data_IF_310978281463
#
_entry.id   IF_310978281463
#
_cell.length_a   1.000
_cell.length_b   1.000
_cell.length_c   1.000
_cell.angle_alpha   90.00
_cell.angle_beta   90.00
_cell.angle_gamma   90.00
#
_symmetry.space_group_name_H-M   'P 1'
#
loop_
_entity.id
_entity.type
_entity.pdbx_description
1 polymer ?
#
# COMPACT_ATOMS: atom_id res chain seq x y z
N UNK A 1 -39.28 1.42 26.32
CA UNK A 1 -39.84 0.39 26.75
C UNK A 1 -39.12 -0.36 26.16
N UNK A 2 -38.11 -1.33 27.14
CA UNK A 2 -36.83 -2.40 26.94
C UNK A 2 -35.73 -2.29 26.36
N UNK A 3 -34.72 -2.71 26.99
CA UNK A 3 -33.74 -3.19 28.07
C UNK A 3 -32.59 -2.97 27.87
N UNK A 4 -31.39 -2.85 29.17
CA UNK A 4 -30.13 -2.32 28.67
C UNK A 4 -29.81 -4.12 29.36
N UNK A 5 -28.78 -4.62 28.73
CA UNK A 5 -28.13 -6.19 28.80
C UNK A 5 -27.29 -5.70 29.63
N UNK A 6 -27.20 -5.74 30.99
CA UNK A 6 -26.11 -5.83 31.71
C UNK A 6 -25.71 -7.16 31.97
N UNK A 7 -24.76 -8.00 31.90
CA UNK A 7 -24.18 -9.32 31.87
C UNK A 7 -23.13 -8.83 33.35
N UNK A 8 -24.30 -9.55 34.48
CA UNK A 8 -23.31 -9.25 35.94
C UNK A 8 -22.26 -11.09 35.69
N UNK A 9 -21.12 -10.95 36.10
CA UNK A 9 -20.41 -11.33 36.45
C UNK A 9 -20.29 -11.96 37.92
N UNK A 10 -21.15 -12.64 38.18
CA UNK A 10 -21.11 -13.64 39.58
C UNK A 10 -20.07 -13.66 40.33
N UNK A 11 -19.11 -13.11 40.60
CA UNK A 11 -18.07 -14.12 40.72
C UNK A 11 -17.83 -14.65 42.42
N UNK A 12 -18.40 -15.88 42.22
CA UNK A 12 -18.38 -16.56 43.53
C UNK A 12 -17.31 -17.27 44.24
N UNK A 13 -16.61 -15.97 45.27
CA UNK A 13 -15.48 -16.24 46.19
C UNK A 13 -16.12 -17.52 46.71
N UNK A 14 -15.42 -18.66 46.48
CA UNK A 14 -15.39 -19.91 47.65
C UNK A 14 -14.38 -19.39 48.84
N UNK A 15 -14.91 -19.33 49.53
CA UNK A 15 -14.61 -19.01 51.15
C UNK A 15 -13.81 -20.57 51.31
N UNK A 16 -12.50 -20.86 51.29
CA UNK A 16 -11.89 -21.46 51.65
C UNK A 16 -11.56 -21.54 52.93
N UNK A 17 -12.59 -21.93 54.34
CA UNK A 17 -12.08 -21.89 55.41
C UNK A 17 -11.87 -23.26 55.90
N UNK A 18 -10.64 -23.82 56.29
CA UNK A 18 -9.73 -24.38 57.13
C UNK A 18 -9.18 -24.26 58.49
N UNK A 19 -9.77 -24.09 59.33
CA UNK A 19 -9.75 -24.58 60.15
C UNK A 19 -8.79 -25.65 60.67
N UNK A 20 -7.59 -25.96 60.39
CA UNK A 20 -6.70 -27.29 61.09
C UNK A 20 -5.70 -27.28 62.02
N UNK A 21 -5.87 -26.93 63.39
CA UNK A 21 -5.03 -26.64 64.09
C UNK A 21 -3.55 -27.07 64.38
N UNK A 22 -2.48 -27.12 64.65
CA UNK A 22 -1.50 -26.70 65.24
C UNK A 22 -1.15 -28.58 65.55
N UNK A 23 -0.15 -28.81 65.22
CA UNK A 23 0.61 -30.01 65.67
C UNK A 23 2.35 -29.50 65.75
N UNK A 24 2.93 -28.83 65.93
CA UNK A 24 4.31 -28.08 66.40
C UNK A 24 5.20 -29.57 65.89
N UNK A 25 5.63 -29.67 64.84
CA UNK A 25 6.88 -30.46 64.22
C UNK A 25 8.00 -29.41 64.58
N UNK A 26 8.54 -28.88 65.03
CA UNK A 26 9.78 -27.69 64.65
C UNK A 26 11.34 -28.44 64.24
N UNK A 27 10.86 -29.11 62.41
CA UNK A 27 11.74 -29.46 62.39
C UNK A 27 12.91 -28.21 61.57
N UNK A 28 13.86 -27.85 62.30
CA UNK A 28 14.73 -26.63 61.83
C UNK A 28 15.40 -26.91 60.64
N UNK A 29 14.56 -27.00 59.27
CA UNK A 29 15.41 -26.81 58.05
C UNK A 29 16.02 -25.40 57.69
N UNK A 30 17.41 -25.67 57.92
CA UNK A 30 18.21 -25.23 57.34
C UNK A 30 18.11 -24.65 55.83
N UNK A 31 17.29 -23.84 55.57
CA UNK A 31 17.20 -23.54 54.37
C UNK A 31 18.17 -22.08 54.45
N UNK A 32 19.06 -22.05 53.31
CA UNK A 32 20.00 -21.35 53.21
C UNK A 32 19.17 -20.21 52.51
N UNK A 33 19.51 -19.15 52.72
CA UNK A 33 18.62 -17.66 52.50
C UNK A 33 19.33 -17.79 51.09
N UNK A 34 19.18 -18.80 50.16
CA UNK A 34 19.46 -18.65 49.17
C UNK A 34 17.99 -18.62 47.81
N UNK A 35 16.78 -18.47 48.58
CA UNK A 35 15.28 -18.64 47.67
C UNK A 35 15.10 -16.88 47.72
N UNK A 36 15.50 -15.94 48.47
CA UNK A 36 15.06 -14.54 47.94
C UNK A 36 15.81 -14.05 46.65
N UNK A 37 17.16 -14.68 46.45
CA UNK A 37 18.23 -14.59 45.16
C UNK A 37 17.93 -15.15 44.39
N UNK A 38 17.18 -16.64 44.18
CA UNK A 38 16.77 -17.11 43.37
C UNK A 38 15.90 -16.25 42.60
N UNK A 39 14.26 -15.92 43.44
CA UNK A 39 13.29 -15.35 43.17
C UNK A 39 13.09 -13.85 42.05
N UNK A 40 14.53 -12.87 42.64
CA UNK A 40 14.92 -11.66 42.29
C UNK A 40 15.72 -11.84 40.83
N UNK A 41 16.39 -13.07 40.69
CA UNK A 41 17.60 -13.55 39.15
C UNK A 41 16.15 -13.74 38.24
N UNK A 42 15.07 -14.55 38.91
CA UNK A 42 13.79 -15.06 37.35
C UNK A 42 12.61 -13.98 37.60
N UNK A 43 12.81 -12.73 38.22
CA UNK A 43 12.23 -11.74 38.10
C UNK A 43 12.68 -10.92 37.13
N UNK A 44 13.92 -10.45 37.25
CA UNK A 44 15.06 -9.68 36.36
C UNK A 44 15.03 -10.87 34.96
N UNK A 45 15.17 -11.61 34.74
CA UNK A 45 14.83 -12.48 33.58
C UNK A 45 14.60 -12.29 32.63
N UNK A 46 13.17 -12.67 33.61
CA UNK A 46 11.90 -11.96 32.76
C UNK A 46 11.50 -11.14 32.29
N UNK A 47 11.77 -9.78 33.06
CA UNK A 47 11.56 -8.55 32.61
C UNK A 47 12.03 -8.52 31.20
N UNK A 48 13.74 -8.74 31.56
CA UNK A 48 14.42 -8.66 29.99
C UNK A 48 14.13 -9.04 28.80
N UNK A 49 13.58 -10.24 29.31
CA UNK A 49 13.35 -11.06 27.97
C UNK A 49 12.08 -10.48 27.25
N UNK A 50 11.19 -10.27 28.34
CA UNK A 50 9.76 -9.16 27.83
C UNK A 50 10.43 -8.29 26.96
N UNK A 51 11.36 -7.40 27.65
CA UNK A 51 11.35 -6.18 27.12
C UNK A 51 12.18 -6.45 25.76
N UNK A 52 13.11 -7.18 25.49
CA UNK A 52 13.56 -7.32 24.07
C UNK A 52 12.25 -7.64 22.84
N UNK A 53 11.41 -8.32 23.67
CA UNK A 53 10.39 -9.15 22.38
C UNK A 53 9.89 -7.70 22.31
N UNK A 54 9.29 -6.81 23.18
CA UNK A 54 8.57 -5.61 22.72
C UNK A 54 9.58 -4.58 22.07
N UNK A 55 10.65 -5.00 22.57
CA UNK A 55 11.68 -3.57 21.73
C UNK A 55 11.33 -4.25 20.01
N UNK A 56 11.89 -5.39 19.79
CA UNK A 56 12.14 -5.85 18.22
C UNK A 56 10.97 -5.79 17.66
N UNK A 57 9.68 -6.05 18.30
CA UNK A 57 8.49 -6.24 17.63
C UNK A 57 8.16 -4.37 17.39
N UNK A 58 8.35 -3.88 18.09
CA UNK A 58 8.10 -1.94 18.36
C UNK A 58 9.43 -1.38 16.74
N UNK A 59 10.29 -2.10 16.77
CA UNK A 59 11.07 -2.02 15.46
C UNK A 59 10.48 -2.01 13.92
N UNK A 60 9.94 -3.55 14.38
CA UNK A 60 9.02 -3.70 13.04
C UNK A 60 7.76 -3.06 12.47
N UNK A 61 7.19 -2.51 13.82
CA UNK A 61 6.27 -1.43 13.66
C UNK A 61 6.37 -0.13 13.49
N UNK A 62 7.51 0.23 13.40
CA UNK A 62 8.08 1.63 13.40
C UNK A 62 8.67 1.87 11.87
N UNK A 63 9.46 0.95 11.89
CA UNK A 63 9.51 0.72 10.08
C UNK A 63 8.48 0.90 9.15
N UNK A 64 7.43 0.05 9.69
CA UNK A 64 5.64 0.01 9.08
C UNK A 64 5.13 1.31 9.15
N UNK A 65 5.32 1.90 10.78
CA UNK A 65 4.66 3.37 10.85
C UNK A 65 5.11 5.00 10.22
N UNK A 66 6.41 4.56 10.22
CA UNK A 66 6.87 5.93 9.27
C UNK A 66 6.66 5.30 8.16
N UNK A 67 5.66 4.41 7.79
CA UNK A 67 4.64 4.12 6.25
C UNK A 67 3.42 5.62 6.60
N UNK A 68 3.20 5.92 7.42
CA UNK A 68 2.86 6.79 7.92
C UNK A 68 2.84 8.50 8.10
N UNK A 69 4.18 8.72 7.56
CA UNK A 69 4.82 10.11 7.67
C UNK A 69 4.47 10.69 5.56
N UNK A 70 3.74 9.89 4.76
CA UNK A 70 3.67 9.81 3.25
C UNK A 70 4.87 8.80 3.01
N UNK A 71 5.17 7.47 3.20
CA UNK A 71 5.51 6.52 1.92
C UNK A 71 4.46 6.48 0.92
N UNK A 72 5.25 7.12 -0.02
CA UNK A 72 4.76 7.11 -1.69
C UNK A 72 4.78 5.37 -1.95
N UNK A 73 3.88 4.78 -1.24
CA UNK A 73 3.38 3.31 -1.71
C UNK A 73 3.40 3.32 -2.77
N UNK A 74 2.45 4.25 -3.46
CA UNK A 74 1.74 4.09 -5.06
C UNK A 74 1.95 5.86 -4.96
N UNK A 75 2.91 6.15 -6.06
CA UNK A 75 2.66 7.27 -6.57
C UNK A 75 2.93 7.56 -7.91
N UNK A 76 1.96 7.98 -8.80
CA UNK A 76 2.37 8.18 -10.17
C UNK A 76 2.31 9.69 -10.26
N UNK A 77 3.43 10.38 -10.62
CA UNK A 77 3.43 11.79 -11.44
C UNK A 77 2.85 12.37 -12.83
N UNK A 78 2.31 13.52 -12.86
CA UNK A 78 2.12 13.99 -13.95
C UNK A 78 3.34 14.59 -14.23
N UNK A 79 4.17 14.23 -15.57
CA UNK A 79 5.44 15.66 -15.21
C UNK A 79 5.21 16.59 -16.27
N UNK A 80 4.20 16.10 -17.19
CA UNK A 80 3.23 17.09 -18.44
C UNK A 80 2.39 16.39 -19.19
N UNK A 81 2.01 17.31 -20.37
CA UNK A 81 1.16 17.05 -21.52
C UNK A 81 1.72 17.93 -22.94
N UNK A 82 1.89 17.59 -23.54
CA UNK A 82 1.60 17.70 -25.30
C UNK A 82 0.22 17.59 -26.06
N UNK A 83 0.05 18.85 -25.97
CA UNK A 83 -1.28 18.68 -27.19
C UNK A 83 -0.98 19.93 -28.21
N UNK A 84 -0.13 19.75 -28.94
CA UNK A 84 0.51 20.97 -30.08
C UNK A 84 0.00 19.88 -31.29
N UNK A 85 -0.90 20.70 -32.15
CA UNK A 85 -1.51 20.35 -33.79
C UNK A 85 0.19 20.31 -34.51
N UNK A 86 0.83 19.03 -34.44
CA UNK A 86 2.21 18.75 -34.90
C UNK A 86 1.97 17.13 -35.67
N UNK A 87 2.67 17.32 -36.26
CA UNK A 87 2.85 15.80 -37.54
C UNK A 87 3.10 14.57 -36.35
N UNK A 88 4.18 14.97 -35.48
CA UNK A 88 4.81 14.11 -34.57
C UNK A 88 5.24 14.79 -33.29
N UNK A 89 4.36 14.24 -32.14
CA UNK A 89 4.65 14.40 -30.43
C UNK A 89 6.08 13.94 -30.56
N UNK A 90 6.33 14.93 -29.52
CA UNK A 90 7.83 14.32 -29.28
C UNK A 90 7.26 13.85 -27.54
N UNK A 91 8.39 12.91 -26.98
CA UNK A 91 8.66 12.22 -25.69
C UNK A 91 9.03 13.14 -25.09
N UNK A 92 9.29 13.01 -23.47
CA UNK A 92 9.20 14.07 -22.79
C UNK A 92 10.80 14.60 -22.54
N UNK A 93 11.96 13.67 -23.71
CA UNK A 93 13.24 13.90 -23.72
C UNK A 93 13.22 14.49 -24.81
N UNK A 94 12.25 14.63 -25.74
CA UNK A 94 12.43 15.13 -26.82
C UNK A 94 12.35 14.29 -28.13
N UNK A 95 12.72 13.60 -27.74
CA UNK A 95 12.46 12.05 -29.03
C UNK A 95 11.28 12.38 -29.79
N UNK A 96 11.48 12.40 -30.76
CA UNK A 96 10.02 12.20 -31.39
C UNK A 96 9.58 10.50 -31.72
N UNK A 97 7.77 10.74 -30.89
CA UNK A 97 6.94 9.75 -31.04
C UNK A 97 6.68 9.18 -32.40
N UNK A 98 7.11 8.23 -32.85
CA UNK A 98 6.05 7.64 -33.89
C UNK A 98 5.04 7.37 -34.08
N UNK A 99 4.35 6.43 -32.83
CA UNK A 99 3.15 6.20 -33.24
C UNK A 99 2.23 6.92 -32.35
N UNK A 100 2.55 8.11 -31.99
CA UNK A 100 1.62 9.07 -31.67
C UNK A 100 1.90 10.25 -32.58
N UNK A 101 1.23 10.67 -33.87
CA UNK A 101 1.40 11.65 -34.77
C UNK A 101 -0.17 12.22 -34.18
N UNK A 102 -0.04 13.43 -34.18
CA UNK A 102 -1.40 14.31 -34.24
C UNK A 102 -1.97 14.46 -35.77
N UNK A 103 -3.33 15.03 -36.31
CA UNK A 103 -2.98 15.79 -37.66
C UNK A 103 -2.32 16.99 -37.49
N UNK A 104 -1.93 16.82 -38.75
CA UNK A 104 -1.12 18.70 -38.89
C UNK A 104 -2.05 19.15 -39.90
N UNK A 105 -2.85 19.89 -39.11
CA UNK A 105 -3.47 20.85 -40.61
C UNK A 105 -3.16 22.52 -40.25
N UNK A 106 -3.31 22.87 -40.92
CA UNK A 106 -3.46 24.45 -41.54
C UNK A 106 -4.27 25.33 -40.77
N UNK A 107 -5.01 24.61 -40.11
CA UNK A 107 -6.28 25.21 -40.29
C UNK A 107 -6.90 25.22 -38.16
N UNK A 108 -6.12 24.67 -37.18
CA UNK A 108 -6.07 24.72 -36.02
C UNK A 108 -6.91 23.53 -35.50
N UNK A 109 -7.50 23.41 -34.18
CA UNK A 109 -7.91 22.44 -33.57
C UNK A 109 -9.00 21.05 -34.35
N UNK A 110 -8.48 20.12 -34.89
CA UNK A 110 -9.40 19.53 -35.52
C UNK A 110 -9.94 18.21 -34.54
N UNK A 111 -10.85 17.58 -35.14
CA UNK A 111 -11.62 16.21 -34.54
C UNK A 111 -10.68 15.24 -35.20
N UNK A 112 -10.14 14.59 -34.14
CA UNK A 112 -9.00 13.63 -33.81
C UNK A 112 -7.71 13.72 -33.29
N UNK A 113 -7.08 15.27 -32.92
CA UNK A 113 -6.36 15.59 -32.10
C UNK A 113 -6.04 15.09 -31.07
N UNK A 114 -4.58 14.06 -30.48
CA UNK A 114 -3.78 13.10 -29.34
C UNK A 114 -3.50 14.04 -28.66
N UNK A 115 -3.77 13.98 -27.50
CA UNK A 115 -3.02 14.79 -26.18
C UNK A 115 -2.25 13.27 -25.55
N UNK A 116 -0.99 13.88 -25.21
CA UNK A 116 0.58 12.81 -24.78
C UNK A 116 0.34 12.94 -23.26
N UNK A 117 0.18 12.47 -22.40
CA UNK A 117 0.35 12.90 -21.43
C UNK A 117 1.55 12.02 -20.93
N UNK A 118 2.77 12.90 -19.74
CA UNK A 118 3.97 11.84 -19.39
C UNK A 118 3.55 11.77 -18.40
N UNK A 119 3.78 10.39 -17.80
CA UNK A 119 3.49 9.72 -16.57
C UNK A 119 4.58 9.13 -15.90
N UNK A 120 5.08 9.59 -14.66
CA UNK A 120 6.19 8.49 -14.01
C UNK A 120 5.96 8.09 -12.75
N UNK A 121 6.40 6.85 -13.00
CA UNK A 121 5.66 5.73 -11.92
C UNK A 121 7.15 6.13 -10.50
N UNK A 122 7.11 7.07 -9.44
CA UNK A 122 7.56 7.24 -8.14
C UNK A 122 7.31 6.28 -7.08
N UNK A 123 6.62 5.34 -7.39
CA UNK A 123 5.95 4.08 -6.48
C UNK A 123 7.54 3.25 -6.34
N UNK A 124 7.43 2.43 -4.92
CA UNK A 124 9.06 1.40 -4.87
C UNK A 124 7.97 0.34 -5.30
N UNK A 125 6.96 0.18 -6.15
CA UNK A 125 6.34 -0.82 -7.09
C UNK A 125 5.73 -1.24 -8.55
N UNK A 126 5.10 -2.12 -9.13
CA UNK A 126 4.17 -1.81 -10.50
C UNK A 126 2.73 -1.02 -10.22
N UNK A 127 3.01 -0.20 -10.84
CA UNK A 127 1.36 0.26 -10.73
C UNK A 127 0.95 -0.14 -11.76
N UNK A 128 -0.98 -0.65 -11.66
CA UNK A 128 -1.43 -0.80 -12.55
C UNK A 128 -2.31 0.33 -13.00
N UNK A 129 -2.87 0.85 -14.25
CA UNK A 129 -4.00 1.95 -14.41
C UNK A 129 -5.63 0.46 -15.24
N UNK A 130 -6.26 0.86 -13.97
CA UNK A 130 -7.88 0.22 -14.42
C UNK A 130 -8.72 1.12 -15.27
N UNK A 131 -8.75 2.26 -15.40
CA UNK A 131 -9.41 3.47 -15.41
C UNK A 131 -8.79 4.37 -16.14
N UNK A 132 -8.98 4.84 -17.14
CA UNK A 132 -8.22 6.52 -17.12
C UNK A 132 -9.66 7.65 -17.73
N UNK A 133 -9.50 8.36 -16.90
CA UNK A 133 -10.55 9.56 -16.95
C UNK A 133 -10.57 11.17 -17.69
N UNK A 134 -10.63 11.36 -18.19
CA UNK A 134 -10.51 13.18 -18.77
C UNK A 134 -11.54 13.56 -19.04
N UNK A 135 -11.77 15.01 -18.36
CA UNK A 135 -13.23 15.66 -18.67
C UNK A 135 -14.44 15.03 -18.38
N UNK A 136 -14.56 14.04 -17.69
CA UNK A 136 -15.94 13.18 -17.45
C UNK A 136 -15.59 11.78 -18.65
N UNK A 137 -15.12 12.09 -19.82
CA UNK A 137 -14.82 10.73 -20.21
C UNK A 137 -13.90 9.63 -20.18
N UNK A 138 -14.22 8.34 -19.73
CA UNK A 138 -13.66 7.43 -19.98
C UNK A 138 -13.16 6.74 -20.40
N UNK A 139 -11.56 6.48 -21.36
CA UNK A 139 -11.25 6.34 -22.47
C UNK A 139 -10.84 4.60 -22.36
N UNK A 140 -10.71 3.60 -23.45
CA UNK A 140 -10.68 2.83 -23.22
C UNK A 140 -9.43 2.07 -23.67
N UNK A 141 -8.32 1.26 -23.07
CA UNK A 141 -7.44 0.85 -23.36
C UNK A 141 -7.18 -0.11 -24.72
N UNK A 142 -6.25 0.52 -25.53
CA UNK A 142 -5.88 0.08 -26.85
C UNK A 142 -4.72 -0.25 -27.38
N UNK A 143 -4.77 -1.63 -27.49
CA UNK A 143 -3.17 -2.86 -27.54
C UNK A 143 -2.71 -2.75 -28.92
N UNK A 144 -3.40 -2.20 -29.85
CA UNK A 144 -3.45 -2.16 -31.41
C UNK A 144 -2.70 -0.71 -31.82
N UNK A 145 -1.12 -0.68 -32.07
CA UNK A 145 -0.50 0.11 -33.30
C UNK A 145 -1.17 -0.10 -34.62
N UNK A 146 -1.15 0.91 -35.22
CA UNK A 146 -1.59 2.81 -35.02
C UNK A 146 -2.52 2.74 -33.95
N UNK A 147 -2.66 3.68 -32.83
CA UNK A 147 -4.03 3.90 -32.01
C UNK A 147 -5.41 4.62 -33.20
N UNK A 148 -6.04 4.19 -32.99
CA UNK A 148 -7.04 4.41 -34.10
C UNK A 148 -7.42 5.98 -33.96
N UNK A 149 -7.78 6.65 -34.99
CA UNK A 149 -8.54 8.43 -34.63
C UNK A 149 -9.81 8.41 -34.28
N UNK A 150 -9.81 9.10 -33.21
CA UNK A 150 -11.08 9.69 -32.47
C UNK A 150 -11.80 10.03 -33.48
N UNK A 151 -13.28 8.93 -32.98
CA UNK A 151 -14.51 9.06 -33.71
C UNK A 151 -15.38 9.68 -32.79
N UNK A 152 -15.69 10.92 -33.45
CA UNK A 152 -17.05 11.91 -32.56
C UNK A 152 -18.34 10.91 -32.16
N UNK A 153 -18.60 10.71 -30.94
CA UNK A 153 -19.75 9.76 -30.20
C UNK A 153 -19.07 8.69 -29.57
N UNK A 154 -18.12 8.20 -29.89
CA UNK A 154 -17.21 6.81 -29.24
C UNK A 154 -16.55 7.45 -28.22
N UNK A 155 -15.92 6.70 -26.91
CA UNK A 155 -15.63 7.06 -26.12
C UNK A 155 -13.89 6.40 -26.52
N UNK A 156 -12.89 7.71 -26.13
CA UNK A 156 -11.69 8.07 -26.73
C UNK A 156 -10.88 6.82 -26.06
N UNK A 157 -9.90 6.39 -27.18
CA UNK A 157 -8.82 4.94 -26.84
C UNK A 157 -7.63 6.05 -25.91
N UNK A 158 -6.77 5.12 -25.70
CA UNK A 158 -5.43 5.34 -25.06
C UNK A 158 -4.32 4.20 -25.03
N UNK A 159 -3.20 4.67 -25.51
CA UNK A 159 -2.21 3.39 -25.65
C UNK A 159 -1.23 4.14 -24.26
N UNK A 160 -0.44 3.18 -24.10
CA UNK A 160 0.56 3.03 -23.09
C UNK A 160 1.79 3.22 -24.05
N UNK A 161 2.48 4.22 -24.32
CA UNK A 161 3.89 4.48 -24.94
C UNK A 161 5.07 4.59 -23.61
N UNK A 162 6.69 3.51 -24.28
CA UNK A 162 7.51 3.59 -23.48
C UNK A 162 8.29 4.84 -23.77
N UNK A 163 9.21 5.12 -23.59
CA UNK A 163 10.14 5.98 -24.09
C UNK A 163 10.58 5.52 -25.55
N UNK A 164 10.53 4.03 -25.69
CA UNK A 164 10.71 3.20 -26.91
C UNK A 164 9.56 4.17 -27.76
N UNK A 165 9.20 4.21 -28.92
CA UNK A 165 8.19 4.74 -30.12
C UNK A 165 7.20 3.41 -30.44
N UNK A 166 7.41 2.37 -29.53
CA UNK A 166 6.43 1.25 -29.34
C UNK A 166 5.49 1.10 -27.91
N UNK A 167 4.43 1.16 -28.38
CA UNK A 167 2.99 0.53 -27.93
C UNK A 167 3.43 -0.33 -26.73
N UNK A 168 3.01 -0.21 -25.13
CA UNK A 168 3.04 -1.64 -24.75
C UNK A 168 1.39 -2.03 -25.03
N UNK A 169 1.92 -3.76 -25.58
CA UNK A 169 0.57 -3.95 -25.98
C UNK A 169 -0.46 -5.38 -25.25
N UNK A 170 0.66 -5.59 -24.03
CA UNK A 170 0.34 -6.15 -22.74
C UNK A 170 -0.78 -5.74 -21.88
N UNK A 171 -1.59 -5.63 -21.74
CA UNK A 171 -2.55 -5.16 -20.64
C UNK A 171 -2.03 -6.04 -19.14
N UNK A 172 -1.39 -4.57 -18.30
CA UNK A 172 -0.92 -5.56 -16.88
C UNK A 172 -2.22 -5.61 -16.18
N UNK A 173 -2.32 -7.30 -16.62
CA UNK A 173 -3.44 -8.52 -15.71
C UNK A 173 -3.63 -9.87 -16.55
N UNK A 174 -2.96 -9.61 -18.30
CA UNK A 174 -2.52 -10.62 -19.04
C UNK A 174 -1.75 -11.74 -17.97
N UNK A 175 -1.76 -12.83 -16.96
CA UNK A 175 -0.92 -13.68 -17.42
C UNK A 175 -0.80 -14.39 -18.37
N UNK A 176 0.78 -13.85 -18.61
CA UNK A 176 1.49 -15.08 -19.47
C UNK A 176 1.36 -16.16 -18.99
N UNK A 177 1.39 -17.24 -20.45
CA UNK A 177 1.59 -18.45 -19.64
C UNK A 177 2.97 -19.20 -19.31
#
# INVERSE_FOLDING_TARGET
MCNMNSISLNMCWVLYNSNMTNTLEKRTRKHRAVAPVIATLLMVAIAVVGGTIIFVFSQGFFNQAQISGTPTIELVKILGYDARDVANLNAHDGTVMTVASSDSSTLGKNVGERVLVHLKNDSVGRVTFSEIRLGGTVYQYNTVDPIPVFTPGTGGTYGILTNSTHMITDQVGLVKP
#
